data_IF_187424778146
#
_entry.id   IF_187424778146
#
_cell.length_a   1.000
_cell.length_b   1.000
_cell.length_c   1.000
_cell.angle_alpha   90.00
_cell.angle_beta   90.00
_cell.angle_gamma   90.00
#
_symmetry.space_group_name_H-M   'P 1'
#
loop_
_entity.id
_entity.type
_entity.pdbx_description
1 polymer ?
#
# COMPACT_ATOMS: atom_id res chain seq x y z
N UNK A 1 7.38 -3.51 -2.29
CA UNK A 1 6.43 -3.76 -0.82
C UNK A 1 6.47 -4.96 -1.30
N UNK A 2 7.02 -6.24 -0.44
CA UNK A 2 6.84 -7.59 -0.65
C UNK A 2 5.17 -8.24 0.34
N UNK A 3 5.17 -7.87 1.46
CA UNK A 3 4.20 -8.33 2.09
C UNK A 3 2.74 -7.58 1.45
N UNK A 4 2.61 -6.13 1.45
CA UNK A 4 1.50 -5.77 0.73
C UNK A 4 1.27 -6.06 -0.63
N UNK A 5 2.63 -6.55 -1.40
CA UNK A 5 2.40 -7.41 -2.72
C UNK A 5 1.59 -8.90 -2.69
N UNK A 6 1.68 -9.29 -1.41
CA UNK A 6 1.17 -10.72 -1.18
C UNK A 6 -0.58 -10.58 -0.69
N UNK A 7 -0.62 -9.67 0.36
CA UNK A 7 -2.13 -8.78 0.25
C UNK A 7 -3.19 -8.44 -1.37
N UNK A 8 -2.23 -7.70 -2.21
CA UNK A 8 -2.72 -7.74 -3.28
C UNK A 8 -3.38 -8.78 -3.67
N UNK A 9 -2.39 -9.75 -4.16
CA UNK A 9 -2.65 -10.86 -4.70
C UNK A 9 -3.42 -12.29 -3.88
N UNK A 10 -3.50 -12.36 -3.14
CA UNK A 10 -3.52 -13.38 -2.66
C UNK A 10 -4.36 -13.56 -0.75
N UNK A 11 -4.80 -12.03 -1.03
CA UNK A 11 -5.98 -12.04 0.10
C UNK A 11 -7.02 -10.91 -0.20
N UNK A 12 -8.13 -11.11 0.14
CA UNK A 12 -9.14 -10.50 0.67
C UNK A 12 -9.43 -9.24 1.52
N UNK A 13 -8.41 -8.45 1.64
CA UNK A 13 -7.96 -7.67 2.30
C UNK A 13 -7.87 -6.18 1.32
N UNK A 14 -9.17 -5.11 1.56
CA UNK A 14 -9.57 -3.99 0.39
C UNK A 14 -8.20 -3.21 0.21
N UNK A 15 -8.03 -3.03 -0.56
CA UNK A 15 -6.22 -2.92 -1.50
C UNK A 15 -5.87 -1.47 -0.40
N UNK A 16 -7.25 -0.57 -0.41
CA UNK A 16 -7.00 0.74 0.43
C UNK A 16 -6.59 1.19 1.92
N UNK A 17 -7.23 -0.71 2.40
CA UNK A 17 -6.89 -0.75 4.07
C UNK A 17 -5.32 -1.24 4.38
N UNK A 18 -4.70 -2.15 2.92
CA UNK A 18 -3.33 -2.27 3.15
C UNK A 18 -2.65 -1.25 2.63
N UNK A 19 -2.52 -0.27 1.82
CA UNK A 19 -2.14 0.90 1.45
C UNK A 19 -2.00 2.01 2.80
N UNK A 20 -3.16 1.87 3.29
CA UNK A 20 -3.27 3.13 5.15
C UNK A 20 -2.37 2.21 6.15
N UNK A 21 -2.35 0.88 6.28
CA UNK A 21 -1.91 0.15 7.20
C UNK A 21 -0.31 0.12 7.35
N UNK A 22 0.11 0.26 5.85
CA UNK A 22 1.57 0.36 5.57
C UNK A 22 2.18 2.10 5.10
N UNK A 23 1.34 2.82 5.28
CA UNK A 23 1.20 4.27 5.55
C UNK A 23 1.87 4.32 6.87
N UNK A 24 0.67 3.79 7.68
CA UNK A 24 0.64 4.12 9.02
C UNK A 24 2.46 3.62 9.90
N UNK A 25 2.63 2.39 9.15
CA UNK A 25 4.40 2.23 9.50
C UNK A 25 4.93 2.86 8.94
N UNK A 26 5.19 3.35 7.70
CA UNK A 26 6.12 4.26 7.21
C UNK A 26 6.37 5.56 7.96
N UNK A 27 5.01 6.21 8.27
CA UNK A 27 5.22 7.47 9.65
C UNK A 27 5.54 6.68 10.94
N UNK A 28 5.52 5.68 11.97
CA UNK A 28 5.91 5.28 12.69
C UNK A 28 7.32 5.30 12.66
N UNK A 29 8.03 4.92 11.80
CA UNK A 29 9.42 4.86 11.79
C UNK A 29 10.19 6.04 10.83
N UNK A 30 9.42 6.65 9.97
CA UNK A 30 9.91 8.26 9.24
C UNK A 30 8.91 8.97 9.80
N UNK A 31 8.95 9.76 11.31
CA UNK A 31 7.78 10.68 11.31
C UNK A 31 7.98 11.91 11.19
N UNK A 32 9.17 12.07 10.56
CA UNK A 32 9.75 13.67 10.13
C UNK A 32 10.27 13.65 8.31
N UNK A 33 9.75 12.28 7.62
CA UNK A 33 10.15 12.60 6.06
C UNK A 33 9.30 12.23 5.15
N UNK A 34 9.68 12.06 4.07
CA UNK A 34 9.15 12.36 2.43
C UNK A 34 8.39 10.53 2.52
N UNK A 35 8.86 9.69 3.34
CA UNK A 35 9.08 8.19 2.79
C UNK A 35 7.05 7.91 2.91
N UNK A 36 6.66 8.13 3.48
CA UNK A 36 5.23 7.64 4.22
C UNK A 36 4.74 7.95 2.53
N UNK A 37 4.71 8.79 1.90
CA UNK A 37 4.59 9.65 0.47
C UNK A 37 4.94 8.34 -0.67
N UNK A 38 6.42 8.34 -0.50
CA UNK A 38 7.31 7.46 -1.51
C UNK A 38 6.25 6.10 -1.23
N UNK A 39 6.01 5.74 0.04
CA UNK A 39 5.32 4.31 0.54
C UNK A 39 3.74 3.89 -0.10
N UNK A 40 3.03 5.32 -0.45
CA UNK A 40 1.67 5.62 -0.92
C UNK A 40 1.98 5.43 -2.64
N UNK A 41 2.46 6.20 -3.09
CA UNK A 41 2.82 5.93 -4.35
C UNK A 41 3.46 4.47 -5.42
N UNK A 42 3.93 3.84 -4.56
CA UNK A 42 5.00 2.92 -4.80
C UNK A 42 3.06 2.09 -4.31
N UNK A 43 2.67 1.73 -3.67
CA UNK A 43 1.73 0.94 -3.08
C UNK A 43 0.51 0.88 -4.57
N UNK A 44 0.23 2.42 -4.99
CA UNK A 44 -0.77 2.60 -4.85
C UNK A 44 -0.79 2.37 -6.74
N UNK A 45 0.12 2.06 -6.90
CA UNK A 45 0.63 1.79 -8.80
C UNK A 45 0.37 0.11 -8.57
N UNK A 46 1.50 -0.42 -7.46
CA UNK A 46 0.48 -2.11 -7.24
C UNK A 46 -0.55 -2.62 -7.31
N UNK A 47 -1.34 -1.84 -6.83
CA UNK A 47 -2.31 -2.00 -6.24
C UNK A 47 -3.05 -2.02 -7.18
N UNK A 48 -3.05 -0.99 -8.41
CA UNK A 48 -3.96 -0.68 -9.40
C UNK A 48 -3.32 -1.66 -10.75
N UNK A 49 -2.51 -1.91 -10.50
CA UNK A 49 -1.99 -3.23 -11.80
C UNK A 49 -2.45 -4.41 -10.88
N UNK A 50 -2.22 -4.82 -9.77
CA UNK A 50 -2.72 -6.50 -9.39
C UNK A 50 -4.26 -6.27 -9.37
N UNK A 51 -5.04 -5.32 -9.08
CA UNK A 51 -6.45 -5.33 -8.57
C UNK A 51 -7.29 -4.05 -9.41
N UNK A 52 -6.78 -3.82 -10.39
CA UNK A 52 -7.66 -2.76 -10.97
C UNK A 52 -9.19 -2.61 -10.82
N UNK A 53 -9.75 -3.67 -10.82
CA UNK A 53 -11.38 -3.64 -10.37
C UNK A 53 -12.13 -3.08 -9.12
N UNK A 54 -11.08 -3.19 -8.21
CA UNK A 54 -11.48 -2.38 -7.26
C UNK A 54 -11.27 -1.32 -6.65
N UNK A 55 -10.88 -0.21 -7.92
CA UNK A 55 -10.93 1.46 -8.32
C UNK A 55 -11.03 1.46 -9.91
N UNK A 56 -12.50 1.30 -9.88
CA UNK A 56 -13.77 1.29 -11.16
C UNK A 56 -14.71 2.22 -10.78
#
# INVERSE_FOLDING_TARGET
FRAAGAEFVAADTPPKVTITEYLEIAKAFYPAGKEAKFVNGVLDHMAHEARPQDFL
#
